data_IF_221765163531
#
_entry.id   IF_221765163531
#
_cell.length_a   1.000
_cell.length_b   1.000
_cell.length_c   1.000
_cell.angle_alpha   90.00
_cell.angle_beta   90.00
_cell.angle_gamma   90.00
#
_symmetry.space_group_name_H-M   'P 1'
#
loop_
_entity.id
_entity.type
_entity.pdbx_description
1 polymer ?
#
# COMPACT_ATOMS: atom_id res chain seq x y z
N UNK A 1 42.38 15.32 34.14
CA UNK A 1 41.73 13.84 34.64
C UNK A 1 40.24 14.93 33.96
N UNK A 2 39.55 14.59 33.13
CA UNK A 2 38.16 14.85 32.69
C UNK A 2 37.37 13.55 33.35
N UNK A 3 36.45 13.81 33.71
CA UNK A 3 35.29 12.54 34.38
C UNK A 3 35.07 11.76 32.90
N UNK A 4 34.69 10.38 33.26
CA UNK A 4 33.87 10.01 31.99
C UNK A 4 32.29 10.70 31.33
N UNK A 5 31.78 10.86 30.02
CA UNK A 5 30.63 11.19 30.33
C UNK A 5 29.77 9.85 30.56
N UNK A 6 28.70 10.65 31.22
CA UNK A 6 27.84 10.07 31.35
C UNK A 6 26.88 9.44 30.15
N UNK A 7 27.06 7.54 30.11
CA UNK A 7 26.22 7.03 29.38
C UNK A 7 24.74 7.42 29.13
N UNK A 8 24.36 7.97 28.26
CA UNK A 8 22.47 9.06 28.28
C UNK A 8 22.18 8.01 27.68
N UNK A 9 21.31 6.33 28.17
CA UNK A 9 20.71 6.10 27.41
C UNK A 9 19.93 6.91 26.34
N UNK A 10 20.15 6.58 24.74
CA UNK A 10 19.26 7.30 24.15
C UNK A 10 17.98 5.81 24.08
N UNK A 11 17.17 5.84 25.40
CA UNK A 11 16.20 4.94 25.23
C UNK A 11 15.02 5.79 25.32
N UNK A 12 13.85 5.72 24.46
CA UNK A 12 12.47 5.96 23.84
C UNK A 12 12.15 6.26 22.51
N UNK A 13 13.09 5.39 21.59
CA UNK A 13 12.45 4.82 20.07
C UNK A 13 11.36 4.22 20.74
N UNK A 14 9.89 4.71 20.67
CA UNK A 14 8.68 4.01 20.83
C UNK A 14 8.69 3.08 19.22
N UNK A 15 8.05 2.05 20.17
CA UNK A 15 8.16 0.67 18.89
C UNK A 15 7.11 1.30 17.94
N UNK A 16 7.72 0.76 16.99
CA UNK A 16 6.31 0.10 15.59
C UNK A 16 5.81 0.33 15.71
N UNK A 17 4.60 0.56 15.77
CA UNK A 17 3.35 0.20 15.51
C UNK A 17 2.36 0.19 14.19
N UNK A 18 1.48 -1.18 14.06
CA UNK A 18 1.08 -1.53 12.67
C UNK A 18 -0.65 -2.13 12.92
N UNK A 19 -1.66 -1.25 12.48
CA UNK A 19 -2.56 -1.64 12.86
C UNK A 19 -3.37 -1.26 11.55
N UNK A 20 -4.23 -2.97 11.32
CA UNK A 20 -4.82 -3.14 10.28
C UNK A 20 -6.16 -2.84 10.01
N UNK A 21 -7.18 -2.21 9.55
CA UNK A 21 -8.51 -1.57 9.93
C UNK A 21 -9.14 -1.30 8.18
N UNK A 22 -10.80 -1.34 8.57
CA UNK A 22 -10.92 -0.46 7.12
C UNK A 22 -11.64 0.69 7.03
N UNK A 23 -11.96 1.78 5.96
CA UNK A 23 -12.74 2.74 5.70
C UNK A 23 -13.79 2.61 5.24
N UNK A 24 -14.51 3.79 5.13
CA UNK A 24 -15.75 3.16 4.24
C UNK A 24 -17.05 4.40 3.90
N UNK A 25 -17.05 4.78 2.60
CA UNK A 25 -17.51 6.27 2.59
C UNK A 25 -18.58 6.32 3.22
N UNK A 26 -19.67 5.61 3.57
CA UNK A 26 -20.88 5.94 4.53
C UNK A 26 -20.36 6.56 6.06
N UNK A 27 -19.43 6.07 6.54
CA UNK A 27 -18.99 6.91 7.83
C UNK A 27 -17.69 7.71 7.80
N UNK A 28 -17.27 8.12 6.50
CA UNK A 28 -15.48 8.27 6.85
C UNK A 28 -15.98 9.60 5.22
N UNK A 29 -16.84 9.94 4.57
CA UNK A 29 -16.76 10.74 3.48
C UNK A 29 -16.55 12.04 3.92
N UNK A 30 -17.07 12.68 5.52
CA UNK A 30 -16.72 13.78 5.81
C UNK A 30 -15.86 13.49 7.31
N UNK A 31 -14.88 13.20 6.80
CA UNK A 31 -13.44 13.12 8.09
C UNK A 31 -12.81 14.16 7.74
N UNK A 32 -11.86 14.45 8.70
CA UNK A 32 -11.09 15.27 8.47
C UNK A 32 -9.16 14.99 8.61
N UNK A 33 -8.44 15.26 8.96
CA UNK A 33 -8.24 16.23 7.50
C UNK A 33 -8.52 15.99 6.15
N UNK A 34 -8.28 14.81 5.73
CA UNK A 34 -8.67 14.23 4.54
C UNK A 34 -9.95 13.31 4.10
N UNK A 35 -10.90 14.15 3.88
CA UNK A 35 -11.97 13.04 3.69
C UNK A 35 -12.39 11.91 2.49
N UNK A 36 -12.48 10.84 3.02
CA UNK A 36 -12.78 9.60 1.78
C UNK A 36 -13.67 10.02 1.07
N UNK A 37 -12.92 9.43 -0.22
CA UNK A 37 -13.81 9.56 -1.49
C UNK A 37 -13.65 8.60 -2.28
N UNK A 38 -14.73 8.02 -3.58
CA UNK A 38 -14.47 7.09 -4.58
C UNK A 38 -12.87 7.18 -5.02
N UNK A 39 -12.23 6.39 -5.64
CA UNK A 39 -10.94 6.44 -6.78
C UNK A 39 -11.72 6.91 -7.90
N UNK A 40 -11.29 7.48 -8.87
CA UNK A 40 -11.11 7.74 -10.04
C UNK A 40 -11.88 6.79 -10.70
N UNK A 41 -13.07 7.09 -11.44
CA UNK A 41 -14.00 5.76 -12.25
C UNK A 41 -14.48 4.56 -11.48
N UNK A 42 -14.53 4.69 -10.18
CA UNK A 42 -14.84 3.57 -9.73
C UNK A 42 -16.38 4.24 -9.10
N UNK A 43 -17.85 3.53 -9.68
CA UNK A 43 -19.10 3.87 -8.74
C UNK A 43 -19.11 2.60 -8.10
N UNK A 44 -20.15 3.39 -7.21
CA UNK A 44 -21.11 2.21 -6.09
C UNK A 44 -21.83 1.52 -6.90
N UNK A 45 -21.82 0.15 -6.36
CA UNK A 45 -22.56 -0.66 -7.03
C UNK A 45 -24.01 -0.70 -6.31
N UNK A 46 -24.99 -0.80 -7.16
CA UNK A 46 -26.78 -0.79 -6.77
C UNK A 46 -26.40 -2.37 -5.90
N UNK A 47 -27.56 -2.32 -4.76
CA UNK A 47 -27.81 -3.98 -4.19
C UNK A 47 -29.29 -4.04 -4.80
N UNK A 48 -29.00 -4.83 -5.92
CA UNK A 48 -30.06 -5.23 -6.43
C UNK A 48 -31.17 -6.11 -5.25
N UNK A 49 -30.84 -6.66 -4.29
CA UNK A 49 -31.40 -8.33 -3.37
C UNK A 49 -32.66 -7.11 -2.79
N UNK A 50 -32.67 -5.81 -2.56
CA UNK A 50 -33.82 -5.53 -1.84
C UNK A 50 -34.85 -4.85 -2.65
N UNK A 51 -35.80 -4.67 -2.45
CA UNK A 51 -36.68 -3.58 -3.04
C UNK A 51 -36.87 -2.18 -3.30
N UNK A 52 -35.73 -1.82 -2.22
CA UNK A 52 -35.55 -0.47 -2.51
C UNK A 52 -33.85 -0.31 -3.08
N UNK A 53 -33.01 0.33 -4.02
CA UNK A 53 -32.43 0.56 -4.97
C UNK A 53 -31.49 1.39 -4.08
N UNK A 54 -30.49 0.81 -2.90
CA UNK A 54 -29.64 1.23 -2.09
C UNK A 54 -28.57 1.04 -2.66
N UNK A 55 -27.38 1.93 -2.59
CA UNK A 55 -25.94 2.09 -3.39
C UNK A 55 -25.28 1.11 -2.61
N UNK A 56 -24.00 0.08 -2.60
CA UNK A 56 -23.13 -0.47 -1.89
C UNK A 56 -22.64 0.00 -1.12
N UNK A 57 -21.94 -0.07 -0.04
CA UNK A 57 -21.21 0.65 1.13
C UNK A 57 -19.62 0.09 0.64
N UNK A 58 -18.61 0.90 -0.03
CA UNK A 58 -17.32 0.68 -0.67
C UNK A 58 -16.86 0.88 0.88
N UNK A 59 -15.63 0.05 0.78
CA UNK A 59 -14.80 0.12 1.39
C UNK A 59 -13.72 -0.28 1.01
N UNK A 60 -12.00 0.33 1.51
CA UNK A 60 -10.85 0.05 1.73
C UNK A 60 -10.24 -0.26 2.67
N UNK A 61 -9.02 -0.78 2.61
CA UNK A 61 -8.22 -1.14 3.73
C UNK A 61 -7.57 -0.04 4.24
N UNK A 62 -7.13 0.15 5.61
CA UNK A 62 -6.20 1.01 6.24
C UNK A 62 -4.89 0.10 6.60
N UNK A 63 -3.92 0.24 6.39
CA UNK A 63 -2.56 -0.12 6.79
C UNK A 63 -2.15 0.95 8.05
N UNK A 64 -2.21 1.67 8.95
CA UNK A 64 -1.85 2.88 9.89
C UNK A 64 -0.36 2.39 10.25
N UNK A 65 0.67 2.78 10.19
CA UNK A 65 2.25 2.80 10.36
C UNK A 65 2.47 3.98 11.40
N UNK A 66 3.21 3.59 12.53
CA UNK A 66 3.57 5.06 13.25
C UNK A 66 4.88 3.95 13.90
N UNK A 67 6.35 5.24 13.94
CA UNK A 67 7.38 4.80 14.66
C UNK A 67 8.09 3.85 13.28
N UNK A 68 7.73 3.71 12.03
CA UNK A 68 8.23 3.53 11.40
C UNK A 68 9.73 3.37 11.05
N UNK A 69 10.96 2.64 11.46
CA UNK A 69 12.37 3.10 11.44
C UNK A 69 12.84 2.85 9.70
N UNK A 70 13.73 3.53 9.53
CA UNK A 70 14.59 3.57 8.30
C UNK A 70 14.85 2.14 7.91
N UNK A 71 14.02 1.43 6.39
CA UNK A 71 14.71 0.29 5.97
C UNK A 71 13.52 -0.80 6.60
N UNK A 72 12.65 -0.69 7.50
CA UNK A 72 12.17 -1.15 8.04
C UNK A 72 10.56 -1.27 7.23
N UNK A 73 9.70 -2.47 7.18
CA UNK A 73 8.33 -2.17 6.67
C UNK A 73 7.21 -3.38 7.28
N UNK A 74 6.47 -3.05 6.83
CA UNK A 74 4.79 -3.71 7.39
C UNK A 74 4.33 -3.98 6.76
N UNK A 75 3.24 -5.20 6.68
CA UNK A 75 2.22 -5.80 5.38
C UNK A 75 1.39 -6.88 6.01
N UNK A 76 0.08 -6.26 5.63
CA UNK A 76 -0.83 -7.20 6.03
C UNK A 76 -0.90 -8.09 4.66
N UNK A 77 -1.08 -9.53 5.25
CA UNK A 77 -1.40 -10.72 4.42
C UNK A 77 -2.83 -11.28 4.28
N UNK A 78 -3.34 -12.06 3.12
CA UNK A 78 -3.92 -12.71 3.08
C UNK A 78 -3.79 -14.15 2.00
N UNK A 79 -3.81 -15.29 2.31
CA UNK A 79 -3.59 -16.41 1.84
C UNK A 79 -5.24 -16.45 0.74
N UNK A 80 -4.70 -16.75 -0.25
CA UNK A 80 -5.59 -16.88 -1.44
C UNK A 80 -5.42 -17.87 -2.75
N UNK A 81 -6.72 -18.96 -2.75
CA UNK A 81 -6.46 -20.27 -3.53
C UNK A 81 -7.15 -19.69 -5.11
N UNK A 82 -6.39 -17.90 -5.61
CA UNK A 82 -6.73 -17.86 -6.81
C UNK A 82 -5.70 -18.32 -7.48
N UNK A 83 -6.05 -18.53 -8.55
CA UNK A 83 -5.18 -19.11 -9.82
C UNK A 83 -5.36 -17.77 -10.96
N UNK A 84 -4.01 -17.73 -10.05
CA UNK A 84 -3.66 -15.99 -11.16
C UNK A 84 -3.47 -15.80 -12.53
N UNK A 85 -2.99 -16.86 -13.34
CA UNK A 85 -2.81 -17.50 -14.68
C UNK A 85 -4.64 -16.75 -15.38
N UNK A 86 -5.69 -16.90 -14.99
CA UNK A 86 -6.99 -16.43 -15.59
C UNK A 86 -6.70 -15.02 -15.47
N UNK A 87 -5.81 -14.27 -14.87
CA UNK A 87 -6.09 -12.84 -15.11
C UNK A 87 -5.26 -12.03 -15.65
N UNK A 88 -5.57 -10.96 -16.45
CA UNK A 88 -4.34 -10.13 -17.17
C UNK A 88 -3.56 -9.52 -16.59
N UNK A 89 -4.05 -8.78 -15.15
CA UNK A 89 -3.33 -7.68 -14.63
C UNK A 89 -4.33 -7.51 -13.52
N UNK A 90 -3.26 -7.35 -12.21
CA UNK A 90 -3.74 -6.31 -11.04
C UNK A 90 -3.52 -4.88 -11.25
N UNK A 91 -4.59 -4.64 -10.35
CA UNK A 91 -4.79 -3.22 -10.36
C UNK A 91 -5.41 -2.39 -9.36
N UNK A 92 -4.63 -1.87 -8.52
CA UNK A 92 -4.83 -1.56 -6.97
C UNK A 92 -4.84 0.19 -7.16
N UNK A 93 -5.61 0.92 -6.39
CA UNK A 93 -5.69 2.29 -5.71
C UNK A 93 -4.54 2.82 -4.78
N UNK A 94 -3.74 3.51 -4.29
CA UNK A 94 -3.17 4.06 -2.91
C UNK A 94 -3.38 4.90 -2.77
N UNK A 95 -3.79 5.34 -1.58
CA UNK A 95 -3.93 6.33 -0.74
C UNK A 95 -2.94 6.65 0.03
N UNK A 96 -2.33 7.82 0.49
CA UNK A 96 -1.20 7.58 1.59
C UNK A 96 -1.07 8.94 2.09
N UNK A 97 -1.53 9.08 3.31
CA UNK A 97 -1.56 10.64 4.19
C UNK A 97 -0.53 10.51 5.52
N UNK A 98 -0.49 11.57 5.87
CA UNK A 98 0.51 11.58 7.46
C UNK A 98 -0.21 11.77 8.41
N UNK A 99 0.04 11.58 9.92
CA UNK A 99 -1.01 12.27 10.70
C UNK A 99 -0.57 13.65 11.07
N UNK A 100 0.34 14.41 10.28
CA UNK A 100 0.80 15.37 10.75
C UNK A 100 0.72 15.84 9.00
N UNK A 101 0.94 16.99 8.64
CA UNK A 101 1.70 17.45 7.44
C UNK A 101 3.08 17.75 7.21
N UNK A 102 3.93 16.52 7.40
CA UNK A 102 5.42 16.54 7.69
C UNK A 102 5.77 15.71 6.91
N UNK A 103 4.92 15.02 5.83
CA UNK A 103 5.48 13.94 5.14
C UNK A 103 5.47 14.74 4.09
N UNK A 104 6.57 14.41 2.70
CA UNK A 104 6.81 14.29 1.36
C UNK A 104 6.73 13.01 0.82
N UNK A 105 6.70 13.72 -0.73
CA UNK A 105 6.55 12.38 -1.77
C UNK A 105 8.23 11.65 -1.87
N UNK A 106 7.24 10.37 -1.60
CA UNK A 106 8.95 9.59 -1.42
C UNK A 106 9.15 9.39 -0.39
N UNK A 107 8.68 9.54 0.63
CA UNK A 107 9.15 9.50 2.17
C UNK A 107 8.96 7.83 2.53
N UNK A 108 7.43 7.31 1.90
CA UNK A 108 7.34 5.84 1.87
C UNK A 108 7.54 5.06 0.65
N UNK A 109 7.29 4.30 0.39
CA UNK A 109 6.82 3.18 -0.79
C UNK A 109 5.54 2.11 0.06
N UNK A 110 4.92 1.89 -0.93
CA UNK A 110 4.18 0.72 -0.96
C UNK A 110 4.26 0.14 -1.67
N UNK A 111 4.02 -1.59 -1.22
CA UNK A 111 4.78 -2.85 -2.02
C UNK A 111 3.68 -3.63 -1.81
N UNK A 112 3.38 -4.54 -3.18
CA UNK A 112 2.44 -5.80 -2.96
C UNK A 112 3.40 -7.08 -3.06
N UNK A 113 3.11 -7.81 -2.70
CA UNK A 113 3.85 -9.56 -2.64
C UNK A 113 2.94 -10.44 -3.57
N UNK A 114 3.45 -11.37 -4.48
CA UNK A 114 2.86 -12.66 -4.42
C UNK A 114 3.81 -13.70 -4.49
N UNK A 115 3.61 -14.61 -3.69
CA UNK A 115 3.71 -15.55 -3.73
C UNK A 115 3.64 -16.88 -2.78
N UNK A 116 4.57 -18.04 -2.64
CA UNK A 116 4.42 -19.03 -1.40
C UNK A 116 4.91 -18.68 -0.16
N UNK A 117 5.66 -17.92 -0.19
CA UNK A 117 6.39 -17.33 1.14
C UNK A 117 6.15 -15.78 1.22
N UNK A 118 7.15 -15.37 2.59
CA UNK A 118 7.60 -14.33 2.51
C UNK A 118 8.90 -13.62 2.40
N UNK A 119 9.88 -14.83 2.38
CA UNK A 119 11.14 -14.33 2.04
C UNK A 119 11.95 -14.93 1.27
N UNK A 120 11.92 -15.71 0.71
CA UNK A 120 12.43 -16.30 -0.55
C UNK A 120 11.72 -16.58 -1.86
N UNK A 121 10.30 -16.86 -2.21
CA UNK A 121 9.94 -17.34 -3.28
C UNK A 121 8.36 -16.29 -3.52
N UNK A 122 8.82 -15.37 -3.78
CA UNK A 122 7.49 -14.54 -4.06
C UNK A 122 8.16 -13.23 -4.93
N UNK A 123 7.11 -12.60 -5.74
CA UNK A 123 7.09 -11.45 -6.77
C UNK A 123 6.71 -10.43 -5.96
N UNK A 124 7.74 -9.34 -6.17
CA UNK A 124 7.38 -7.93 -5.19
C UNK A 124 7.36 -6.40 -6.40
N UNK A 125 6.30 -5.99 -6.35
CA UNK A 125 6.12 -4.60 -6.99
C UNK A 125 6.20 -3.68 -5.80
N UNK A 126 7.13 -2.74 -6.10
CA UNK A 126 7.44 -1.46 -5.12
C UNK A 126 6.98 -0.07 -5.73
N UNK A 127 6.00 0.90 -5.36
CA UNK A 127 5.91 2.30 -5.72
C UNK A 127 6.44 3.04 -4.67
N UNK A 128 6.97 4.45 -4.71
CA UNK A 128 7.21 5.65 -4.07
C UNK A 128 5.92 6.09 -4.07
N UNK A 129 5.36 6.58 -2.93
CA UNK A 129 4.40 6.97 -2.66
C UNK A 129 3.83 8.70 -2.61
N UNK A 130 3.08 9.26 -3.57
CA UNK A 130 2.60 10.62 -3.40
C UNK A 130 1.67 11.00 -2.35
N UNK A 131 2.12 12.17 -1.32
CA UNK A 131 1.43 11.70 -0.04
C UNK A 131 0.41 13.34 -0.43
N UNK A 132 -0.77 12.61 -0.05
CA UNK A 132 -2.08 13.73 -0.57
C UNK A 132 -2.09 14.60 0.93
N UNK A 133 -2.33 15.58 0.27
CA UNK A 133 -1.77 17.13 0.70
C UNK A 133 -3.68 17.13 1.64
N UNK A 134 -3.57 18.28 3.13
CA UNK A 134 -4.30 18.10 4.02
C UNK A 134 -5.48 18.77 3.24
N UNK A 135 -6.64 18.86 3.66
CA UNK A 135 -7.69 19.55 3.07
C UNK A 135 -7.92 19.11 1.31
N UNK A 136 -7.31 18.61 0.59
CA UNK A 136 -7.80 17.65 -0.49
C UNK A 136 -9.32 16.97 -0.77
N UNK A 137 -10.31 17.26 -1.75
CA UNK A 137 -11.04 16.71 -1.65
C UNK A 137 -11.80 16.58 -2.91
N UNK A 138 -10.72 16.67 -3.92
CA UNK A 138 -10.53 16.16 -5.16
C UNK A 138 -10.49 14.58 -5.64
N UNK A 139 -11.03 14.13 -5.87
CA UNK A 139 -10.70 12.18 -6.19
C UNK A 139 -9.23 12.30 -6.87
N UNK A 140 -8.89 12.46 -8.09
CA UNK A 140 -7.66 12.54 -8.30
C UNK A 140 -6.33 13.11 -7.57
N UNK A 141 -6.56 14.41 -6.93
CA UNK A 141 -5.89 14.49 -5.39
C UNK A 141 -5.66 13.42 -4.51
N UNK A 142 -6.52 13.29 -4.05
CA UNK A 142 -7.21 11.60 -3.14
C UNK A 142 -5.99 10.71 -2.81
N UNK A 143 -6.54 10.10 -5.09
CA UNK A 143 -6.10 9.23 -5.33
C UNK A 143 -4.81 9.19 -6.50
N UNK A 144 -4.13 9.67 -6.21
CA UNK A 144 -3.05 10.42 -7.68
C UNK A 144 -2.70 9.04 -8.59
N UNK A 145 -2.63 9.44 -9.10
CA UNK A 145 -1.98 8.15 -10.44
C UNK A 145 -0.75 7.57 -10.30
N UNK A 146 0.09 8.44 -9.77
CA UNK A 146 1.39 7.80 -9.17
C UNK A 146 1.59 7.00 -8.81
N UNK A 147 0.53 6.80 -7.80
CA UNK A 147 -0.01 5.66 -6.68
C UNK A 147 -0.88 4.92 -7.28
N UNK A 148 -1.02 4.75 -8.08
CA UNK A 148 -2.11 3.32 -8.67
C UNK A 148 -0.79 1.93 -9.05
N UNK A 149 -1.14 0.91 -8.57
CA UNK A 149 -0.46 -0.12 -8.81
C UNK A 149 -1.64 -0.56 -10.26
N UNK A 150 -0.87 -0.89 -11.41
CA UNK A 150 -1.29 -1.37 -12.38
C UNK A 150 0.02 -2.56 -12.92
N UNK A 151 -0.32 -3.65 -12.51
CA UNK A 151 0.53 -5.00 -13.46
C UNK A 151 0.37 -5.92 -14.32
N UNK A 152 0.74 -5.69 -15.47
CA UNK A 152 0.19 -6.50 -16.00
C UNK A 152 0.91 -7.98 -15.71
N UNK A 153 0.30 -9.23 -15.79
CA UNK A 153 0.80 -10.41 -15.13
C UNK A 153 2.14 -11.18 -15.81
N UNK A 154 2.10 -10.68 -17.20
CA UNK A 154 3.46 -11.29 -18.16
C UNK A 154 4.64 -10.74 -17.35
N UNK A 155 4.73 -9.35 -16.93
CA UNK A 155 6.34 -8.90 -16.22
C UNK A 155 6.50 -10.43 -15.51
N UNK A 156 5.65 -10.91 -14.34
CA UNK A 156 6.15 -11.75 -13.37
C UNK A 156 6.72 -12.98 -14.33
N UNK A 157 5.73 -13.19 -15.61
CA UNK A 157 6.71 -14.39 -16.33
C UNK A 157 7.98 -14.45 -16.57
N UNK A 158 7.89 -13.16 -17.26
CA UNK A 158 9.08 -12.17 -17.74
C UNK A 158 10.08 -12.19 -16.98
N UNK A 159 10.46 -12.27 -15.52
CA UNK A 159 11.10 -11.97 -14.63
C UNK A 159 11.58 -13.44 -14.17
N UNK A 160 10.76 -14.34 -13.83
CA UNK A 160 11.11 -15.70 -13.63
C UNK A 160 12.01 -16.28 -14.86
N UNK A 161 11.72 -16.32 -15.80
CA UNK A 161 12.37 -16.71 -16.97
C UNK A 161 13.24 -16.54 -17.07
N UNK A 162 13.70 -15.05 -17.08
CA UNK A 162 15.01 -14.43 -17.45
C UNK A 162 16.06 -14.95 -15.73
N UNK A 163 15.51 -14.50 -14.86
CA UNK A 163 15.78 -15.21 -13.51
C UNK A 163 16.31 -16.87 -13.69
N UNK A 164 15.59 -17.87 -14.53
CA UNK A 164 16.01 -18.93 -14.59
C UNK A 164 16.88 -18.83 -15.51
N UNK A 165 17.22 -18.36 -16.37
CA UNK A 165 18.20 -18.07 -17.18
C UNK A 165 18.97 -17.73 -17.07
N UNK A 166 19.89 -17.25 -15.91
CA UNK A 166 20.53 -16.30 -15.37
C UNK A 166 21.29 -16.88 -14.30
N UNK A 167 20.61 -18.03 -13.50
CA UNK A 167 20.79 -18.30 -12.06
C UNK A 167 20.88 -17.05 -10.76
N UNK A 168 20.53 -15.90 -11.33
CA UNK A 168 20.66 -14.15 -10.30
C UNK A 168 19.09 -14.00 -10.16
N UNK A 169 18.73 -13.05 -8.97
CA UNK A 169 17.73 -12.47 -8.97
C UNK A 169 17.96 -11.83 -9.82
N UNK A 170 16.54 -11.56 -10.66
CA UNK A 170 16.39 -10.52 -11.24
C UNK A 170 15.65 -9.19 -10.60
N UNK A 171 15.85 -7.95 -11.23
CA UNK A 171 15.37 -6.63 -10.48
C UNK A 171 14.74 -5.77 -12.07
N UNK A 172 13.71 -5.32 -11.91
CA UNK A 172 13.21 -4.32 -13.07
C UNK A 172 12.90 -3.37 -11.95
N UNK A 173 12.37 -2.10 -12.76
CA UNK A 173 11.81 -0.58 -12.27
C UNK A 173 10.93 -1.22 -11.34
N UNK A 174 10.45 -1.41 -10.21
CA UNK A 174 9.41 -1.59 -9.32
C UNK A 174 8.97 -2.71 -8.92
N UNK A 175 10.07 -3.95 -9.78
CA UNK A 175 9.56 -5.24 -10.02
C UNK A 175 10.92 -6.30 -9.63
N UNK A 176 10.32 -7.14 -8.55
CA UNK A 176 11.84 -8.03 -8.42
C UNK A 176 11.18 -9.59 -8.12
N UNK A 177 11.79 -10.35 -8.77
CA UNK A 177 11.74 -11.96 -8.03
C UNK A 177 12.71 -12.55 -6.98
N UNK A 178 12.46 -13.01 -6.05
CA UNK A 178 13.28 -13.62 -4.94
C UNK A 178 13.10 -14.98 -4.76
#
# INVERSE_FOLDING_TARGET
>A
LSEPGEYVPVDDQEETSFDVSSINIEENGNRSPINYVLPPGIEQELDNTTTTQRQQNEQSLVLKVCNLKDGDSRAAYKRSDIDMRNYKRIKMFVHAEGKEDNLKNGDFSCFIRLGTDFSSNYYEYEIPLDITDFGSTRAEDIWPQENEIDIPFEIFQDIKQERNSNSENVFLPYVKYV
#
